data_IF_069067090364
#
_entry.id   IF_069067090364
#
_cell.length_a   1.000
_cell.length_b   1.000
_cell.length_c   1.000
_cell.angle_alpha   90.00
_cell.angle_beta   90.00
_cell.angle_gamma   90.00
#
_symmetry.space_group_name_H-M   'P 1'
#
loop_
_entity.id
_entity.type
_entity.pdbx_description
1 polymer ?
#
# COMPACT_ATOMS: atom_id res chain seq x y z
N UNK A 1 -31.32 -6.24 0.47
CA UNK A 1 -30.63 -6.21 1.42
C UNK A 1 -29.42 -6.64 1.01
N UNK A 2 -27.96 -6.21 2.07
CA UNK A 2 -27.38 -7.47 1.53
C UNK A 2 -26.81 -8.36 2.89
N UNK A 3 -26.59 -9.98 2.53
CA UNK A 3 -26.95 -10.68 3.37
C UNK A 3 -26.43 -10.75 4.59
N UNK A 4 -26.87 -11.09 5.58
CA UNK A 4 -26.30 -10.94 7.00
C UNK A 4 -25.34 -12.35 7.05
N UNK A 5 -24.13 -12.13 7.11
CA UNK A 5 -23.13 -13.49 7.33
C UNK A 5 -21.87 -13.09 6.36
N UNK A 6 -21.05 -14.31 6.05
CA UNK A 6 -19.58 -14.07 5.58
C UNK A 6 -20.13 -13.89 4.05
N UNK A 7 -19.23 -12.19 3.71
CA UNK A 7 -19.32 -11.71 2.56
C UNK A 7 -18.70 -12.57 1.02
N UNK A 8 -17.62 -13.30 1.77
CA UNK A 8 -16.76 -13.91 0.79
C UNK A 8 -17.56 -15.12 0.45
N UNK A 9 -17.37 -15.75 -1.01
CA UNK A 9 -18.32 -16.84 -1.44
C UNK A 9 -17.24 -17.94 -1.17
N UNK A 10 -16.15 -18.04 -1.10
CA UNK A 10 -15.20 -19.58 -0.72
C UNK A 10 -13.86 -18.77 0.46
N UNK A 11 -13.47 -19.80 0.55
CA UNK A 11 -12.35 -19.48 1.65
C UNK A 11 -11.09 -18.87 1.11
N UNK A 12 -10.81 -19.23 -0.74
CA UNK A 12 -10.30 -18.31 -1.17
C UNK A 12 -10.24 -16.91 -0.88
N UNK A 13 -11.63 -16.51 -1.13
CA UNK A 13 -12.03 -15.20 -0.89
C UNK A 13 -11.79 -14.71 0.69
N UNK A 14 -11.70 -15.70 2.06
CA UNK A 14 -11.28 -15.48 3.43
C UNK A 14 -9.90 -15.23 3.33
N UNK A 15 -9.41 -16.12 2.43
CA UNK A 15 -7.69 -16.28 2.63
C UNK A 15 -7.37 -14.78 2.01
N UNK A 16 -7.89 -14.23 1.21
CA UNK A 16 -7.30 -13.16 1.17
C UNK A 16 -7.56 -11.86 1.58
N UNK A 17 -8.50 -11.24 2.12
CA UNK A 17 -8.90 -10.44 3.45
C UNK A 17 -8.18 -11.08 4.43
N UNK A 18 -7.77 -12.19 4.66
CA UNK A 18 -6.90 -12.16 6.08
C UNK A 18 -5.41 -11.75 5.69
N UNK A 19 -5.11 -11.78 4.26
CA UNK A 19 -3.62 -11.87 3.53
C UNK A 19 -3.92 -10.37 3.49
N UNK A 20 -4.80 -9.65 3.45
CA UNK A 20 -4.75 -8.07 3.14
C UNK A 20 -4.32 -7.41 4.49
N UNK A 21 -5.37 -7.65 5.43
CA UNK A 21 -5.47 -7.62 6.97
C UNK A 21 -4.48 -7.43 7.39
N UNK A 22 -3.78 -8.34 7.34
CA UNK A 22 -2.23 -8.64 7.61
C UNK A 22 -1.79 -7.32 7.43
N UNK A 23 -1.34 -7.25 5.75
CA UNK A 23 -0.80 -6.44 5.34
C UNK A 23 -0.83 -5.10 5.46
N UNK A 24 -2.07 -4.65 6.06
CA UNK A 24 -2.49 -3.27 6.58
C UNK A 24 -1.81 -3.19 8.35
N UNK A 25 -2.21 -4.19 8.75
CA UNK A 25 -1.67 -4.80 10.28
C UNK A 25 0.35 -4.80 10.32
N UNK A 26 0.52 -4.68 9.11
CA UNK A 26 2.03 -4.88 8.90
C UNK A 26 2.30 -3.23 8.91
N UNK A 27 1.84 -2.77 8.34
CA UNK A 27 2.06 -1.13 7.61
C UNK A 27 3.28 -0.77 6.61
N UNK A 28 3.98 0.05 7.21
CA UNK A 28 5.10 0.61 5.51
C UNK A 28 6.19 -0.75 6.02
N UNK A 29 6.00 -1.14 4.76
CA UNK A 29 7.07 -2.02 3.73
C UNK A 29 8.56 -1.47 2.85
N UNK A 30 9.25 -2.39 3.11
CA UNK A 30 10.19 -1.75 2.12
C UNK A 30 9.82 -1.93 0.48
N UNK A 31 10.56 -1.34 -0.35
CA UNK A 31 9.90 -1.74 -1.97
C UNK A 31 11.24 -2.91 -2.09
N UNK A 32 10.85 -3.60 -2.95
CA UNK A 32 11.92 -4.16 -4.18
C UNK A 32 13.23 -3.17 -4.24
N UNK A 33 13.93 -3.83 -4.94
CA UNK A 33 15.41 -3.53 -5.76
C UNK A 33 14.63 -3.17 -6.99
N UNK A 34 13.98 -3.97 -7.75
CA UNK A 34 13.57 -3.66 -8.99
C UNK A 34 12.79 -2.47 -8.98
N UNK A 35 11.84 -2.57 -8.27
CA UNK A 35 10.78 -1.58 -7.73
C UNK A 35 11.90 -0.17 -8.35
N UNK A 36 12.22 0.22 -7.12
CA UNK A 36 13.39 1.01 -6.57
C UNK A 36 13.97 1.64 -7.80
N UNK A 37 14.68 0.52 -8.65
CA UNK A 37 15.17 0.51 -9.90
C UNK A 37 14.41 1.77 -10.83
N UNK A 38 13.66 1.03 -10.97
CA UNK A 38 12.13 1.54 -11.91
C UNK A 38 11.89 3.30 -11.43
N UNK A 39 12.35 3.32 -10.27
CA UNK A 39 12.45 4.73 -9.76
C UNK A 39 12.63 5.61 -10.09
N UNK A 40 14.21 4.93 -9.74
CA UNK A 40 15.50 5.42 -10.17
C UNK A 40 15.64 5.98 -11.32
N UNK A 41 15.48 5.21 -12.19
CA UNK A 41 15.33 5.45 -13.64
C UNK A 41 13.81 6.64 -14.26
N UNK A 42 13.43 6.67 -13.50
CA UNK A 42 11.96 7.75 -14.10
C UNK A 42 12.81 9.43 -13.17
N UNK A 43 13.65 8.87 -12.00
CA UNK A 43 13.95 10.25 -11.75
C UNK A 43 15.36 10.55 -12.32
N UNK A 44 15.98 9.82 -13.27
CA UNK A 44 17.06 10.06 -13.64
C UNK A 44 16.25 10.74 -15.20
N UNK A 45 15.09 10.04 -15.57
CA UNK A 45 15.17 10.58 -16.93
C UNK A 45 14.32 11.91 -17.26
N UNK A 46 13.93 12.99 -15.82
CA UNK A 46 13.46 13.66 -15.54
C UNK A 46 14.72 14.66 -15.01
N UNK A 47 16.17 14.43 -15.01
CA UNK A 47 16.92 15.45 -14.63
C UNK A 47 17.53 15.18 -13.11
N UNK A 48 16.88 14.40 -12.72
CA UNK A 48 16.79 14.87 -11.00
C UNK A 48 17.77 13.33 -10.10
N UNK A 49 18.74 13.53 -9.40
CA UNK A 49 19.12 12.66 -8.79
C UNK A 49 18.29 11.80 -7.42
N UNK A 50 18.33 11.29 -7.30
CA UNK A 50 17.70 10.40 -5.91
C UNK A 50 19.16 10.39 -5.11
N UNK A 51 18.86 10.24 -3.89
CA UNK A 51 19.63 10.27 -2.86
C UNK A 51 19.36 9.16 -2.61
N UNK A 52 20.89 8.01 -2.37
CA UNK A 52 20.98 7.04 -2.65
C UNK A 52 20.27 6.55 -0.81
N UNK A 53 19.88 7.67 0.00
CA UNK A 53 19.77 6.69 1.63
C UNK A 53 18.06 7.56 1.32
N UNK A 54 17.55 7.74 0.27
CA UNK A 54 16.49 7.33 0.39
C UNK A 54 15.55 6.20 0.51
N UNK A 55 15.03 5.89 1.74
CA UNK A 55 14.09 4.65 2.07
C UNK A 55 12.94 5.03 1.62
N UNK A 56 12.23 4.81 0.78
CA UNK A 56 11.23 4.42 -0.44
C UNK A 56 10.46 3.18 0.36
N UNK A 57 9.36 3.34 1.27
CA UNK A 57 8.40 2.42 1.28
C UNK A 57 6.98 2.27 0.77
N UNK A 58 6.34 1.39 0.75
CA UNK A 58 4.88 0.92 0.19
C UNK A 58 4.28 0.73 1.70
N UNK A 59 2.87 0.98 1.84
CA UNK A 59 2.04 0.52 2.49
C UNK A 59 0.88 -0.26 1.73
N UNK A 60 0.10 -0.65 1.90
CA UNK A 60 -1.46 -0.77 2.00
C UNK A 60 -2.39 -0.22 3.18
N UNK A 61 -3.35 0.93 2.43
CA UNK A 61 -4.13 1.39 3.58
C UNK A 61 -5.99 1.27 3.12
N UNK A 62 -6.18 0.64 4.17
CA UNK A 62 -7.47 0.42 4.19
C UNK A 62 -8.91 1.61 3.95
N UNK A 63 -8.82 2.23 2.62
CA UNK A 63 -9.48 3.33 2.11
C UNK A 63 -10.51 3.90 2.99
N UNK A 64 -11.84 3.77 3.19
CA UNK A 64 -12.83 4.24 4.10
C UNK A 64 -12.65 3.73 5.73
N UNK A 65 -11.85 2.86 5.93
CA UNK A 65 -11.66 1.85 7.46
C UNK A 65 -10.05 2.56 7.92
N UNK A 66 -9.45 3.31 7.44
CA UNK A 66 -8.25 3.68 7.69
C UNK A 66 -7.88 4.15 9.49
N UNK A 67 -7.36 3.63 9.50
CA UNK A 67 -6.84 4.15 10.94
C UNK A 67 -6.61 5.56 10.35
N UNK A 68 -6.10 6.24 12.02
CA UNK A 68 -6.03 7.67 11.74
C UNK A 68 -4.64 7.96 10.89
N UNK A 69 -3.55 7.33 11.11
CA UNK A 69 -2.44 7.37 10.15
C UNK A 69 -2.72 6.93 8.92
N UNK A 70 -3.66 6.15 8.43
CA UNK A 70 -4.20 5.78 6.98
C UNK A 70 -5.39 6.82 6.51
N UNK A 71 -5.89 7.24 7.19
CA UNK A 71 -6.42 8.69 7.03
C UNK A 71 -5.54 10.13 6.39
N UNK A 72 -4.90 10.22 7.05
CA UNK A 72 -3.58 11.56 6.94
C UNK A 72 -2.82 11.05 5.63
N UNK A 73 -2.47 10.13 5.36
CA UNK A 73 -1.51 9.57 3.72
C UNK A 73 -2.77 9.89 2.93
N UNK A 74 -3.92 9.43 3.08
CA UNK A 74 -4.82 9.29 1.51
C UNK A 74 -5.16 10.98 2.20
N UNK A 75 -5.66 11.47 2.92
CA UNK A 75 -5.57 13.07 2.65
C UNK A 75 -4.52 13.51 1.96
N UNK A 76 -3.39 13.81 2.31
CA UNK A 76 -1.94 14.00 1.52
C UNK A 76 -1.45 13.40 -0.07
N UNK A 77 -2.82 12.47 -0.27
CA UNK A 77 -2.42 11.81 -1.42
C UNK A 77 -3.48 12.53 -2.50
N UNK A 78 -4.33 13.45 -2.38
CA UNK A 78 -5.44 14.34 -2.83
C UNK A 78 -4.43 15.60 -3.34
N UNK A 79 -4.23 15.76 -4.33
CA UNK A 79 -3.66 17.19 -5.48
C UNK A 79 -4.40 18.27 -4.65
#
# INVERSE_FOLDING_TARGET
ELPEGEWFCCDSCSEIRSSLDKMISEGAQPLSESDLDIIRKKHESKGLIMDTDTEIRWQLVAGRSATADGNSLLSSAVP
#
